data_IF_334496943670
#
_entry.id   IF_334496943670
#
_cell.length_a   1.000
_cell.length_b   1.000
_cell.length_c   1.000
_cell.angle_alpha   90.00
_cell.angle_beta   90.00
_cell.angle_gamma   90.00
#
_symmetry.space_group_name_H-M   'P 1'
#
loop_
_entity.id
_entity.type
_entity.pdbx_description
1 polymer ?
#
# COMPACT_ATOMS: atom_id res chain seq x y z
N UNK A 1 -1.59 -7.59 4.41
CA UNK A 1 -1.58 -6.39 3.56
C UNK A 1 -2.61 -6.54 2.55
N UNK A 2 -3.96 -6.75 2.15
CA UNK A 2 -4.83 -7.53 0.80
C UNK A 2 -4.63 -6.73 0.10
N UNK A 3 -4.51 -7.47 -1.18
CA UNK A 3 -4.32 -6.88 -2.32
C UNK A 3 -5.23 -6.31 -3.04
N UNK A 4 -5.11 -5.06 -2.97
CA UNK A 4 -5.98 -3.87 -4.28
C UNK A 4 -5.69 -2.93 -5.12
N UNK A 5 -5.73 -3.14 -6.02
CA UNK A 5 -5.28 -1.90 -7.06
C UNK A 5 -5.79 -0.59 -7.00
N UNK A 6 -4.69 0.29 -6.81
CA UNK A 6 -5.31 1.83 -6.77
C UNK A 6 -5.59 2.11 -8.38
N UNK A 7 -6.63 2.99 -8.65
CA UNK A 7 -7.13 3.28 -9.62
C UNK A 7 -6.33 4.52 -10.39
N UNK A 8 -5.09 4.79 -11.67
CA UNK A 8 -4.57 5.47 -12.12
C UNK A 8 -5.65 7.41 -11.93
N UNK A 9 -5.10 8.42 -11.44
CA UNK A 9 -5.39 9.48 -11.52
C UNK A 9 -4.84 9.91 -12.79
N UNK A 10 -6.30 10.65 -13.59
CA UNK A 10 -5.74 11.75 -14.79
C UNK A 10 -5.45 13.02 -13.95
N UNK A 11 -4.34 13.95 -14.14
CA UNK A 11 -4.12 15.28 -14.17
C UNK A 11 -5.31 15.66 -14.53
N UNK A 12 -6.06 16.97 -13.64
CA UNK A 12 -7.13 17.91 -13.92
C UNK A 12 -6.82 19.26 -13.68
N UNK A 13 -6.79 19.92 -14.93
CA UNK A 13 -5.84 21.13 -14.80
C UNK A 13 -6.87 22.09 -13.98
N UNK A 14 -6.17 23.71 -13.56
CA UNK A 14 -7.17 24.62 -12.55
C UNK A 14 -7.72 25.07 -13.38
N UNK A 15 -8.92 25.33 -12.94
CA UNK A 15 -9.95 26.61 -13.69
C UNK A 15 -10.39 26.83 -12.48
N UNK A 16 -10.79 28.44 -12.65
CA UNK A 16 -10.73 29.38 -11.27
C UNK A 16 -12.11 29.84 -10.87
N UNK A 17 -13.02 30.47 -10.14
CA UNK A 17 -13.47 29.84 -8.62
C UNK A 17 -14.98 30.12 -8.82
N UNK A 18 -15.56 29.32 -7.76
CA UNK A 18 -17.01 29.69 -7.05
C UNK A 18 -18.02 29.12 -7.27
N UNK A 19 -18.35 27.54 -6.76
CA UNK A 19 -20.06 27.49 -7.00
C UNK A 19 -19.79 26.11 -5.91
N UNK A 20 -20.55 26.42 -4.85
CA UNK A 20 -20.63 25.36 -3.50
C UNK A 20 -20.94 23.94 -4.21
N UNK A 21 -20.29 23.51 -5.27
CA UNK A 21 -21.13 21.82 -5.19
C UNK A 21 -20.16 21.70 -4.35
N UNK A 22 -20.73 20.48 -3.06
CA UNK A 22 -19.86 19.33 -2.06
C UNK A 22 -19.37 18.00 -3.64
N UNK A 23 -18.29 18.18 -4.29
CA UNK A 23 -17.53 17.57 -4.78
C UNK A 23 -17.88 16.19 -3.78
N UNK A 24 -18.84 15.51 -3.81
CA UNK A 24 -18.28 14.19 -3.02
C UNK A 24 -17.76 13.43 -3.86
N UNK A 25 -16.75 12.86 -3.84
CA UNK A 25 -15.44 11.79 -4.35
C UNK A 25 -16.05 11.21 -4.00
N UNK A 26 -16.79 10.16 -4.94
CA UNK A 26 -17.15 8.39 -4.42
C UNK A 26 -15.48 8.38 -5.01
N UNK A 27 -15.47 7.37 -4.05
CA UNK A 27 -14.35 6.41 -3.81
C UNK A 27 -14.20 5.35 -4.47
N UNK A 28 -14.30 4.98 -5.72
CA UNK A 28 -14.17 3.82 -6.77
C UNK A 28 -14.41 2.18 -5.92
N UNK A 29 -15.19 1.63 -5.79
CA UNK A 29 -14.76 0.30 -4.77
C UNK A 29 -13.80 -0.21 -5.30
N UNK A 30 -12.88 -0.85 -3.98
CA UNK A 30 -11.92 -1.83 -4.54
C UNK A 30 -12.27 -2.87 -4.89
N UNK A 31 -11.85 -2.84 -6.37
CA UNK A 31 -11.69 -4.68 -6.67
C UNK A 31 -9.84 -5.47 -6.31
N UNK A 32 -10.59 -6.86 -6.14
CA UNK A 32 -9.88 -7.10 -6.03
C UNK A 32 -8.83 -7.66 -7.42
N UNK A 33 -7.41 -7.89 -7.27
CA UNK A 33 -6.26 -8.25 -8.57
C UNK A 33 -6.78 -9.25 -9.40
N UNK A 34 -6.92 -9.31 -10.60
CA UNK A 34 -7.32 -10.61 -11.65
C UNK A 34 -5.87 -10.91 -11.68
N UNK A 35 -6.13 -12.06 -12.00
CA UNK A 35 -5.24 -13.35 -12.14
C UNK A 35 -4.02 -12.95 -12.90
N UNK A 36 -4.30 -11.59 -14.44
CA UNK A 36 -3.23 -11.65 -15.15
C UNK A 36 -2.49 -10.05 -14.43
N UNK A 37 -3.59 -8.97 -13.57
CA UNK A 37 -2.63 -8.40 -12.82
C UNK A 37 -1.75 -9.14 -11.65
N UNK A 38 -1.89 -10.33 -11.07
CA UNK A 38 -1.42 -11.09 -9.79
C UNK A 38 -0.04 -11.52 -10.43
N UNK A 39 -0.45 -12.70 -12.10
CA UNK A 39 1.06 -12.71 -12.26
C UNK A 39 2.11 -11.44 -12.91
N UNK A 40 1.48 -10.12 -13.78
CA UNK A 40 2.57 -9.06 -14.02
C UNK A 40 3.39 -8.09 -12.70
N UNK A 41 2.19 -8.40 -11.44
CA UNK A 41 3.04 -7.41 -10.17
C UNK A 41 3.56 -8.32 -9.33
N UNK A 42 3.71 -9.30 -9.18
CA UNK A 42 3.59 -10.36 -8.25
C UNK A 42 4.51 -11.01 -7.82
N UNK A 43 5.19 -11.32 -9.42
CA UNK A 43 6.42 -11.79 -9.69
C UNK A 43 7.30 -11.43 -9.43
N UNK A 44 7.68 -9.84 -9.39
CA UNK A 44 8.30 -9.24 -9.04
C UNK A 44 8.77 -8.66 -7.84
N UNK A 45 7.30 -8.77 -6.91
CA UNK A 45 7.61 -8.81 -5.70
C UNK A 45 8.28 -10.32 -4.34
N UNK A 46 7.74 -11.40 -5.41
CA UNK A 46 8.53 -12.14 -5.16
C UNK A 46 9.78 -12.81 -5.00
N UNK A 47 10.41 -12.09 -6.13
CA UNK A 47 11.84 -11.64 -6.48
C UNK A 47 12.68 -11.17 -5.28
N UNK A 48 11.72 -10.14 -5.17
CA UNK A 48 12.07 -9.31 -3.94
C UNK A 48 12.28 -10.07 -2.24
N UNK A 49 11.83 -11.16 -2.50
CA UNK A 49 11.33 -11.97 -0.90
C UNK A 49 10.21 -11.36 -0.42
N UNK A 50 9.25 -11.10 -1.06
CA UNK A 50 7.86 -10.97 -0.48
C UNK A 50 7.51 -12.73 -0.76
N UNK A 51 6.83 -12.80 0.17
CA UNK A 51 5.54 -14.37 0.01
C UNK A 51 4.15 -14.36 0.15
N UNK A 52 3.63 -14.77 -0.68
CA UNK A 52 2.16 -15.25 -0.34
C UNK A 52 1.90 -15.82 1.04
N UNK A 53 0.69 -15.44 1.69
CA UNK A 53 -0.01 -15.96 2.91
C UNK A 53 -0.74 -17.23 2.75
N UNK A 54 -0.69 -18.29 3.07
CA UNK A 54 -1.31 -19.36 2.57
C UNK A 54 -2.82 -19.40 3.04
N UNK A 55 -3.25 -18.56 4.02
CA UNK A 55 -4.47 -18.67 4.81
C UNK A 55 -5.36 -17.71 4.08
N UNK A 56 -4.69 -16.40 3.45
CA UNK A 56 -5.39 -15.23 2.66
C UNK A 56 -4.65 -14.57 1.98
N UNK A 57 -5.61 -13.99 1.04
CA UNK A 57 -5.16 -12.94 -0.26
C UNK A 57 -4.16 -12.02 0.44
N UNK A 58 -3.21 -12.16 1.09
CA UNK A 58 -2.06 -11.37 1.22
C UNK A 58 -0.76 -11.85 0.75
N UNK A 59 0.27 -10.26 0.79
CA UNK A 59 1.23 -10.81 1.11
C UNK A 59 2.36 -10.59 2.28
N UNK A 60 3.40 -11.49 2.40
CA UNK A 60 3.89 -10.53 3.90
C UNK A 60 5.52 -10.86 3.67
N UNK A 61 6.42 -9.99 4.22
CA UNK A 61 7.76 -10.32 4.27
C UNK A 61 8.44 -9.28 5.61
N UNK A 62 9.50 -10.17 5.67
CA UNK A 62 10.14 -10.04 6.56
C UNK A 62 11.35 -9.23 6.97
N UNK A 63 11.45 -7.93 7.42
CA UNK A 63 12.77 -6.84 7.16
C UNK A 63 13.44 -7.86 8.23
N UNK A 64 14.70 -7.45 8.68
CA UNK A 64 15.20 -7.30 9.53
C UNK A 64 16.35 -6.33 9.47
N UNK A 65 16.56 -5.32 10.60
CA UNK A 65 17.84 -3.94 10.52
C UNK A 65 18.77 -4.58 11.52
N UNK A 66 19.51 -3.49 11.65
CA UNK A 66 20.84 -3.14 12.64
C UNK A 66 20.36 -3.05 14.07
N UNK A 67 19.65 -2.39 14.63
CA UNK A 67 18.77 -2.27 15.64
C UNK A 67 17.42 -1.74 15.55
N UNK A 68 16.68 -1.47 16.95
CA UNK A 68 15.30 -0.79 17.08
C UNK A 68 15.45 0.20 16.53
N UNK A 69 16.43 2.23 16.58
CA UNK A 69 15.89 2.74 15.99
C UNK A 69 15.88 2.87 14.37
N UNK A 70 16.59 1.76 13.52
CA UNK A 70 16.50 1.68 12.37
C UNK A 70 14.93 1.59 11.87
N UNK A 71 14.45 -0.37 12.65
CA UNK A 71 13.83 -0.95 12.09
C UNK A 71 12.18 0.17 12.03
N UNK A 72 12.42 1.10 13.29
CA UNK A 72 11.27 2.44 13.97
C UNK A 72 11.07 3.27 12.76
N UNK A 73 12.65 3.69 12.40
CA UNK A 73 12.67 4.67 11.82
C UNK A 73 12.07 4.34 10.35
N UNK A 74 12.08 3.30 9.76
CA UNK A 74 11.68 2.81 8.71
C UNK A 74 9.87 2.34 9.07
N UNK A 75 9.53 1.66 9.85
CA UNK A 75 8.37 1.84 10.41
C UNK A 75 7.47 3.34 9.87
N UNK A 76 8.19 4.61 10.47
CA UNK A 76 7.40 5.67 10.48
C UNK A 76 7.47 6.59 9.07
N UNK A 77 8.54 6.14 8.24
CA UNK A 77 8.71 6.23 6.71
C UNK A 77 7.39 5.67 5.90
N UNK A 78 7.11 4.16 6.14
CA UNK A 78 6.24 3.67 5.97
C UNK A 78 4.65 4.36 6.04
N UNK A 79 4.33 4.34 7.92
CA UNK A 79 3.35 5.29 8.49
C UNK A 79 2.91 6.38 7.18
N UNK A 80 3.47 7.37 7.38
CA UNK A 80 3.75 8.64 6.34
C UNK A 80 2.46 8.16 5.46
N UNK A 81 3.16 7.70 4.43
CA UNK A 81 2.77 7.07 2.76
C UNK A 81 1.84 6.12 3.13
N UNK A 82 1.64 5.28 3.75
CA UNK A 82 0.25 4.57 4.36
C UNK A 82 -0.80 5.85 4.36
N UNK A 83 -0.75 6.74 5.32
CA UNK A 83 -1.26 7.76 5.42
C UNK A 83 -2.33 8.24 4.52
N UNK A 84 -1.03 9.01 3.27
CA UNK A 84 -1.12 9.38 1.83
C UNK A 84 -2.12 8.50 0.83
N UNK A 85 -1.95 7.54 1.27
CA UNK A 85 -2.53 6.66 0.10
C UNK A 85 -4.09 6.09 0.83
N UNK A 86 -3.91 6.04 1.96
CA UNK A 86 -5.54 5.78 2.66
C UNK A 86 -5.16 4.01 3.09
N UNK A 87 -4.25 3.66 2.70
CA UNK A 87 -3.82 2.33 2.96
C UNK A 87 -2.94 1.94 3.99
N UNK A 88 -3.34 1.32 4.87
CA UNK A 88 -2.27 0.56 6.16
C UNK A 88 -1.78 -0.57 6.34
N UNK A 89 -0.34 -0.90 6.65
CA UNK A 89 -0.10 -2.23 6.73
C UNK A 89 -0.44 -2.74 7.64
N UNK A 90 -0.39 -4.12 7.47
CA UNK A 90 -0.41 -4.97 9.35
C UNK A 90 1.12 -5.20 9.45
N UNK A 91 1.92 -5.22 10.57
CA UNK A 91 2.88 -5.38 10.46
C UNK A 91 3.12 -6.21 12.16
N UNK A 92 4.04 -6.39 12.47
CA UNK A 92 4.16 -7.06 13.66
C UNK A 92 5.97 -6.88 13.86
N UNK A 93 6.17 -5.79 14.91
CA UNK A 93 8.00 -5.26 15.42
C UNK A 93 8.36 -6.08 16.63
N UNK A 94 9.18 -7.06 16.33
CA UNK A 94 10.43 -7.10 17.75
C UNK A 94 11.83 -6.50 17.73
N UNK A 95 12.01 -5.13 18.21
CA UNK A 95 13.27 -5.00 18.28
C UNK A 95 13.52 -4.72 16.75
N UNK A 96 14.80 -5.41 16.23
CA UNK A 96 15.41 -4.65 14.82
C UNK A 96 14.28 -5.81 13.97
N UNK A 97 13.10 -6.34 14.23
CA UNK A 97 12.70 -7.51 13.42
C UNK A 97 11.22 -6.87 12.90
N UNK A 98 10.49 -6.49 11.29
CA UNK A 98 9.49 -6.05 11.26
C UNK A 98 8.56 -6.69 9.90
#
# INVERSE_FOLDING_TARGET
MRLLKLGANPFCAKAFPFSSSSTVCRKMPLSLLNDQEREQHLNELIGQGWKLQDNRDAIQKLFTFGDFNEAFGFMTQIALKAEKMNHHPEWFNVYNKV
#
